data_IF_407329725597
#
_entry.id   IF_407329725597
#
_cell.length_a   1.000
_cell.length_b   1.000
_cell.length_c   1.000
_cell.angle_alpha   90.00
_cell.angle_beta   90.00
_cell.angle_gamma   90.00
#
_symmetry.space_group_name_H-M   'P 1'
#
loop_
_entity.id
_entity.type
_entity.pdbx_description
1 polymer ?
#
# COMPACT_ATOMS: atom_id res chain seq x y z
N UNK A 1 -4.25 6.80 -7.83
CA UNK A 1 -4.22 7.13 -9.44
C UNK A 1 -4.54 8.94 -8.83
N UNK A 2 -4.03 10.08 -9.62
CA UNK A 2 -4.26 11.33 -9.20
C UNK A 2 -5.76 12.12 -9.75
N UNK A 3 -6.62 12.81 -9.42
CA UNK A 3 -7.36 13.18 -10.23
C UNK A 3 -7.25 14.02 -11.30
N UNK A 4 -7.65 13.93 -12.60
CA UNK A 4 -7.78 14.29 -14.06
C UNK A 4 -7.56 15.77 -13.92
N UNK A 5 -8.94 16.06 -13.38
CA UNK A 5 -9.75 16.77 -13.33
C UNK A 5 -8.79 17.96 -12.24
N UNK A 6 -8.42 17.47 -11.25
CA UNK A 6 -7.32 18.09 -10.44
C UNK A 6 -6.08 18.42 -11.73
N UNK A 7 -5.25 18.10 -11.63
CA UNK A 7 -4.33 18.31 -12.63
C UNK A 7 -4.73 19.36 -13.48
N UNK A 8 -6.41 18.82 -14.35
CA UNK A 8 -6.25 20.54 -15.37
C UNK A 8 -6.58 21.23 -14.69
N UNK A 9 -7.43 21.70 -13.78
CA UNK A 9 -7.70 22.98 -12.43
C UNK A 9 -6.27 23.63 -12.49
N UNK A 10 -5.39 22.59 -12.05
CA UNK A 10 -4.27 23.07 -11.11
C UNK A 10 -2.76 22.73 -11.21
N UNK A 11 -2.70 22.57 -12.51
CA UNK A 11 -1.27 22.05 -13.46
C UNK A 11 -0.04 22.37 -12.38
N UNK A 12 0.31 23.98 -12.38
CA UNK A 12 1.67 24.02 -11.54
C UNK A 12 1.68 23.61 -10.42
N UNK A 13 0.56 23.70 -9.53
CA UNK A 13 0.44 23.17 -7.87
C UNK A 13 1.08 21.75 -7.86
N UNK A 14 0.12 20.86 -8.80
CA UNK A 14 0.53 19.25 -9.25
C UNK A 14 1.84 19.29 -10.00
N UNK A 15 2.50 19.87 -10.13
CA UNK A 15 4.71 20.01 -10.38
C UNK A 15 4.90 20.28 -9.11
N UNK A 16 4.80 21.27 -8.75
CA UNK A 16 5.52 21.80 -7.52
C UNK A 16 5.55 20.73 -6.39
N UNK A 17 4.13 20.04 -6.29
CA UNK A 17 3.86 18.91 -5.19
C UNK A 17 4.90 17.65 -5.33
N UNK A 18 4.48 17.86 -7.27
CA UNK A 18 5.85 16.08 -7.54
C UNK A 18 6.78 16.42 -7.59
N UNK A 19 7.82 17.58 -7.65
CA UNK A 19 8.96 18.32 -7.27
C UNK A 19 9.32 18.17 -5.69
N UNK A 20 8.39 18.04 -4.66
CA UNK A 20 8.64 17.79 -3.63
C UNK A 20 9.03 16.00 -3.28
N UNK A 21 8.75 15.06 -4.07
CA UNK A 21 9.00 14.01 -4.52
C UNK A 21 9.56 13.75 -5.21
N UNK A 22 10.57 14.42 -6.00
CA UNK A 22 11.99 14.66 -6.66
C UNK A 22 11.40 13.89 -7.92
N UNK A 23 10.18 13.97 -8.53
CA UNK A 23 9.64 13.88 -10.02
C UNK A 23 9.27 14.65 -10.38
N UNK A 24 10.45 15.18 -11.47
CA UNK A 24 10.25 15.80 -12.72
C UNK A 24 8.96 15.66 -13.52
N UNK A 25 7.84 15.97 -13.67
CA UNK A 25 6.28 15.31 -14.12
C UNK A 25 5.87 16.42 -15.19
N UNK A 26 6.55 17.38 -16.02
CA UNK A 26 6.34 18.11 -16.44
C UNK A 26 5.73 17.83 -17.71
N UNK A 27 6.55 16.47 -18.60
CA UNK A 27 6.33 16.08 -19.94
C UNK A 27 4.71 14.89 -19.40
N UNK A 28 4.66 14.45 -18.24
CA UNK A 28 3.60 13.62 -18.56
C UNK A 28 2.63 14.10 -17.82
N UNK A 29 2.56 15.47 -17.21
CA UNK A 29 1.59 16.73 -17.12
C UNK A 29 1.03 16.98 -18.20
N UNK A 30 2.06 17.33 -19.52
CA UNK A 30 1.15 17.73 -20.87
C UNK A 30 0.83 16.52 -21.49
N UNK A 31 1.71 15.72 -21.72
CA UNK A 31 0.86 14.43 -22.27
C UNK A 31 -0.47 13.98 -21.59
N UNK A 32 -0.71 14.17 -20.19
CA UNK A 32 -2.46 13.61 -19.65
C UNK A 32 -3.46 15.31 -20.22
N UNK A 33 -2.75 15.99 -20.10
CA UNK A 33 -3.72 17.15 -20.90
C UNK A 33 -4.11 16.67 -22.44
N UNK A 34 -2.77 16.87 -23.27
CA UNK A 34 -3.38 16.68 -24.64
C UNK A 34 -3.89 15.35 -24.75
N UNK A 35 -3.73 13.92 -24.12
CA UNK A 35 -4.50 13.08 -24.28
C UNK A 35 -6.00 12.83 -23.88
N UNK A 36 -6.44 13.90 -22.41
CA UNK A 36 -7.84 14.15 -21.97
C UNK A 36 -8.26 15.13 -22.75
N UNK A 37 -7.77 16.10 -23.53
CA UNK A 37 -8.49 17.07 -24.34
C UNK A 37 -8.52 16.49 -25.95
N UNK A 38 -7.86 15.43 -26.51
CA UNK A 38 -8.09 14.66 -27.32
C UNK A 38 -9.26 13.34 -27.02
N UNK A 39 -9.34 12.96 -26.22
CA UNK A 39 -10.33 11.92 -25.92
C UNK A 39 -11.63 12.85 -25.46
N UNK A 40 -11.89 14.00 -25.15
CA UNK A 40 -13.16 14.68 -24.95
C UNK A 40 -13.93 15.08 -26.26
N UNK A 41 -12.97 15.55 -27.61
CA UNK A 41 -13.30 15.70 -28.82
C UNK A 41 -13.78 14.50 -29.79
N UNK A 42 -12.98 13.62 -29.14
CA UNK A 42 -13.61 12.24 -29.70
C UNK A 42 -14.58 11.59 -29.17
N UNK A 43 -15.06 11.93 -27.78
CA UNK A 43 -16.09 11.82 -27.13
C UNK A 43 -17.30 12.60 -27.85
N UNK A 44 -17.08 13.61 -27.92
CA UNK A 44 -18.39 15.20 -28.30
C UNK A 44 -18.36 14.83 -30.19
N UNK A 45 -17.51 14.11 -30.79
CA UNK A 45 -17.59 13.97 -32.20
C UNK A 45 -18.63 12.89 -32.45
N UNK A 46 -18.33 11.27 -31.08
CA UNK A 46 -19.13 10.15 -31.51
C UNK A 46 -20.57 10.96 -31.16
N UNK A 47 -20.50 11.22 -30.34
CA UNK A 47 -22.16 12.08 -29.34
C UNK A 47 -22.63 12.85 -30.83
N UNK A 48 -22.37 13.56 -31.64
CA UNK A 48 -23.03 14.55 -32.42
C UNK A 48 -23.21 13.70 -33.80
N UNK A 49 -22.16 12.69 -33.92
CA UNK A 49 -22.55 11.52 -35.08
C UNK A 49 -23.80 10.65 -34.87
N UNK A 50 -23.85 10.12 -33.67
CA UNK A 50 -24.75 9.31 -33.11
C UNK A 50 -26.32 10.20 -33.03
N UNK A 51 -26.23 11.18 -32.79
CA UNK A 51 -27.74 12.17 -32.54
C UNK A 51 -28.13 12.42 -34.36
N UNK A 52 -27.04 13.15 -35.14
CA UNK A 52 -27.33 12.72 -36.42
C UNK A 52 -27.95 11.66 -37.19
N UNK A 53 -27.58 10.50 -37.01
CA UNK A 53 -27.78 9.20 -36.97
C UNK A 53 -29.23 9.22 -37.00
N UNK A 54 -29.29 9.32 -35.44
CA UNK A 54 -30.79 9.08 -34.58
C UNK A 54 -31.93 10.26 -35.33
N UNK A 55 -31.35 11.15 -36.05
CA UNK A 55 -32.30 12.09 -36.62
C UNK A 55 -32.80 11.49 -37.90
N UNK A 56 -31.81 10.98 -38.68
CA UNK A 56 -31.48 10.53 -39.64
C UNK A 56 -32.35 9.17 -40.02
N UNK A 57 -32.45 8.29 -39.35
CA UNK A 57 -33.33 7.00 -38.62
C UNK A 57 -34.69 7.46 -38.28
N UNK A 58 -35.40 8.55 -38.05
CA UNK A 58 -36.97 9.34 -37.83
C UNK A 58 -36.76 9.45 -39.30
N UNK A 59 -36.38 9.99 -39.76
CA UNK A 59 -36.64 10.43 -41.52
C UNK A 59 -36.91 9.43 -42.46
N UNK A 60 -36.44 8.31 -42.28
CA UNK A 60 -36.27 7.25 -43.36
C UNK A 60 -37.65 6.66 -43.40
N UNK A 61 -38.63 6.06 -42.64
CA UNK A 61 -39.76 5.68 -42.29
C UNK A 61 -41.16 6.69 -42.92
N UNK A 62 -40.72 7.91 -42.85
CA UNK A 62 -41.47 8.93 -43.49
C UNK A 62 -40.96 8.86 -44.95
N UNK A 63 -39.82 9.61 -45.47
CA UNK A 63 -39.20 9.49 -46.72
C UNK A 63 -40.09 7.95 -47.85
N UNK A 64 -40.10 7.00 -46.95
CA UNK A 64 -40.63 5.76 -47.55
C UNK A 64 -41.92 5.90 -47.39
N UNK A 65 -42.95 6.39 -46.83
CA UNK A 65 -44.20 6.34 -46.92
C UNK A 65 -44.19 7.58 -48.48
N UNK A 66 -43.66 9.01 -48.34
CA UNK A 66 -43.82 9.60 -49.36
C UNK A 66 -42.95 9.34 -50.59
N UNK A 67 -42.71 8.10 -51.18
CA UNK A 67 -42.71 7.71 -51.87
C UNK A 67 -41.24 7.91 -52.70
N UNK A 68 -40.06 8.74 -52.29
CA UNK A 68 -39.07 8.97 -51.86
C UNK A 68 -37.79 8.12 -51.51
N UNK A 69 -36.70 8.22 -53.00
CA UNK A 69 -35.69 6.96 -52.86
C UNK A 69 -35.30 7.26 -51.51
N UNK A 70 -34.67 6.27 -50.45
CA UNK A 70 -34.20 6.61 -49.13
C UNK A 70 -32.05 5.77 -49.61
N UNK A 71 -32.06 5.21 -50.37
CA UNK A 71 -30.70 4.76 -50.74
C UNK A 71 -29.64 5.74 -50.55
N UNK A 72 -29.57 6.83 -50.39
CA UNK A 72 -28.72 7.98 -49.73
C UNK A 72 -28.62 8.22 -48.65
N UNK A 73 -29.94 8.20 -47.69
CA UNK A 73 -29.67 8.05 -46.57
C UNK A 73 -28.87 6.84 -45.82
N UNK A 74 -29.41 5.26 -46.75
CA UNK A 74 -28.28 4.07 -46.13
C UNK A 74 -27.13 4.64 -46.13
N UNK A 75 -27.07 4.83 -47.44
CA UNK A 75 -24.93 5.47 -47.33
C UNK A 75 -24.58 5.62 -46.50
N UNK A 76 -25.12 7.28 -46.29
CA UNK A 76 -24.88 8.28 -45.45
C UNK A 76 -24.48 7.32 -44.02
N UNK A 77 -25.71 6.79 -43.67
CA UNK A 77 -25.51 5.93 -42.18
C UNK A 77 -24.75 5.28 -42.41
N UNK A 78 -24.01 4.38 -43.39
CA UNK A 78 -23.33 3.27 -43.36
C UNK A 78 -21.96 4.42 -43.66
N UNK A 79 -21.46 5.62 -44.01
CA UNK A 79 -20.32 6.45 -43.69
C UNK A 79 -20.24 6.17 -42.37
N UNK A 80 -21.02 6.96 -41.85
CA UNK A 80 -21.30 7.73 -40.39
C UNK A 80 -21.17 6.75 -39.51
N UNK A 81 -21.70 5.17 -39.54
CA UNK A 81 -20.83 3.93 -39.11
C UNK A 81 -19.62 3.59 -39.08
N UNK A 82 -19.20 3.44 -40.33
CA UNK A 82 -17.94 3.16 -40.33
C UNK A 82 -16.60 4.52 -39.65
N UNK A 83 -16.76 5.98 -39.46
CA UNK A 83 -16.43 6.86 -39.00
C UNK A 83 -16.82 6.42 -37.37
N UNK A 84 -17.53 6.05 -36.71
CA UNK A 84 -17.85 5.93 -35.40
C UNK A 84 -16.72 5.06 -35.19
N UNK A 85 -16.95 4.03 -35.97
CA UNK A 85 -15.67 2.57 -35.38
C UNK A 85 -14.62 3.02 -35.25
N UNK A 86 -13.92 3.83 -36.34
CA UNK A 86 -12.69 4.44 -36.30
C UNK A 86 -12.30 5.68 -35.31
N UNK A 87 -13.49 6.38 -34.79
CA UNK A 87 -13.18 7.00 -33.51
C UNK A 87 -13.09 6.37 -32.30
N UNK A 88 -13.56 5.30 -32.10
CA UNK A 88 -14.17 4.08 -30.98
C UNK A 88 -12.52 3.53 -30.98
N UNK A 89 -11.93 3.01 -32.10
CA UNK A 89 -10.63 2.27 -31.88
C UNK A 89 -9.63 3.45 -31.69
N UNK A 90 -9.81 4.70 -31.90
CA UNK A 90 -9.01 5.91 -31.78
C UNK A 90 -8.69 6.14 -29.98
N UNK A 91 -10.62 6.18 -29.46
CA UNK A 91 -10.65 6.50 -28.16
C UNK A 91 -10.33 5.41 -27.60
N UNK A 92 -10.38 3.99 -28.20
CA UNK A 92 -9.68 3.14 -26.55
C UNK A 92 -8.14 3.41 -26.46
N UNK A 93 -7.57 3.64 -28.06
CA UNK A 93 -5.83 4.25 -27.89
C UNK A 93 -5.26 5.06 -26.93
N UNK A 94 -6.06 6.25 -26.66
CA UNK A 94 -6.20 7.42 -26.21
C UNK A 94 -6.43 7.08 -24.52
N UNK A 95 -7.47 6.40 -24.35
CA UNK A 95 -7.58 5.74 -22.43
C UNK A 95 -6.74 4.74 -22.46
N UNK A 96 -5.98 4.32 -23.32
CA UNK A 96 -5.04 2.78 -22.90
C UNK A 96 -3.77 3.79 -22.57
N UNK A 97 -3.09 5.17 -23.47
CA UNK A 97 -2.15 5.65 -23.09
C UNK A 97 -2.64 6.90 -22.19
N UNK A 98 -3.74 7.47 -21.89
CA UNK A 98 -3.92 8.33 -20.61
C UNK A 98 -3.57 7.27 -19.52
N UNK A 99 -4.27 6.21 -19.07
CA UNK A 99 -4.10 5.50 -18.06
C UNK A 99 -2.77 5.05 -17.96
N UNK A 100 -2.26 4.68 -18.71
CA UNK A 100 -0.39 4.18 -18.30
C UNK A 100 0.26 5.13 -18.06
N UNK A 101 -0.02 6.56 -18.49
CA UNK A 101 0.78 7.80 -18.01
C UNK A 101 0.29 7.93 -16.52
N UNK A 102 -0.77 8.11 -16.20
CA UNK A 102 -1.40 8.50 -15.10
C UNK A 102 -1.05 7.44 -13.82
N UNK A 103 -1.11 5.73 -14.47
CA UNK A 103 -0.62 5.02 -13.10
C UNK A 103 0.87 5.17 -12.99
N UNK A 104 1.62 5.86 -13.90
CA UNK A 104 2.74 6.16 -13.77
C UNK A 104 3.61 7.04 -12.97
N UNK A 105 2.39 8.27 -12.66
CA UNK A 105 2.74 9.05 -11.15
C UNK A 105 2.64 8.78 -10.10
N UNK A 106 3.37 9.53 -9.07
CA UNK A 106 3.11 9.21 -7.70
C UNK A 106 2.10 10.19 -6.97
N UNK A 107 1.33 9.43 -5.84
CA UNK A 107 0.50 10.60 -5.53
C UNK A 107 1.16 11.63 -4.51
N UNK A 108 0.20 12.59 -4.95
CA UNK A 108 0.57 14.06 -4.13
C UNK A 108 1.05 14.45 -2.76
N UNK A 109 2.21 14.81 -2.58
CA UNK A 109 2.59 14.47 -0.67
C UNK A 109 1.69 16.08 -0.08
N UNK A 110 0.93 15.45 1.24
CA UNK A 110 0.51 16.20 1.63
C UNK A 110 1.15 17.72 2.00
N UNK A 111 0.74 18.93 1.89
CA UNK A 111 1.30 19.90 1.81
C UNK A 111 2.26 20.56 3.04
N UNK A 112 2.66 20.24 4.05
CA UNK A 112 3.54 20.58 5.47
C UNK A 112 4.21 19.30 4.91
N UNK A 113 4.57 18.28 4.32
CA UNK A 113 5.92 17.35 4.29
C UNK A 113 6.71 18.48 3.63
N UNK A 114 8.18 18.25 4.51
CA UNK A 114 9.05 19.13 3.69
C UNK A 114 9.61 18.13 2.19
N UNK A 115 10.36 18.92 1.33
CA UNK A 115 10.75 17.91 0.15
C UNK A 115 11.83 17.11 0.32
N UNK A 116 12.17 16.00 -0.35
CA UNK A 116 13.84 15.63 -0.03
C UNK A 116 13.58 13.91 0.41
N UNK A 117 14.78 13.42 0.47
CA UNK A 117 13.96 12.36 1.37
C UNK A 117 14.65 12.15 2.52
N UNK A 118 14.77 10.87 3.09
CA UNK A 118 15.49 10.60 4.33
C UNK A 118 16.06 11.76 5.46
N UNK A 119 17.06 12.70 4.61
CA UNK A 119 18.01 13.45 5.61
C UNK A 119 17.05 14.50 6.24
N UNK A 120 15.40 14.43 5.48
CA UNK A 120 14.62 15.55 5.93
C UNK A 120 13.20 15.38 6.87
N UNK A 121 13.61 13.71 6.96
CA UNK A 121 12.77 12.96 8.05
C UNK A 121 12.43 14.28 9.37
N UNK A 122 11.67 14.33 9.92
CA UNK A 122 10.90 15.36 11.59
C UNK A 122 10.72 14.57 12.35
N UNK A 123 11.91 13.83 13.10
CA UNK A 123 11.65 12.87 14.26
C UNK A 123 10.63 13.93 15.31
N UNK A 124 9.34 13.71 15.95
CA UNK A 124 8.17 13.94 16.33
C UNK A 124 7.90 14.00 17.97
N UNK A 125 8.13 12.87 17.90
CA UNK A 125 8.24 12.56 19.44
C UNK A 125 9.24 11.35 20.05
N UNK A 126 9.80 11.16 21.09
CA UNK A 126 10.18 9.84 21.89
C UNK A 126 9.59 9.41 23.16
N UNK A 127 9.48 8.29 23.26
CA UNK A 127 8.87 7.60 24.12
C UNK A 127 9.84 6.54 24.78
N UNK A 128 10.24 6.30 26.13
CA UNK A 128 11.07 6.04 26.85
C UNK A 128 12.43 6.14 27.09
N UNK A 129 13.00 4.98 27.50
CA UNK A 129 14.51 5.54 27.24
C UNK A 129 15.75 4.49 26.50
N UNK A 130 16.58 4.76 25.87
CA UNK A 130 17.24 3.66 25.23
C UNK A 130 17.90 2.46 26.70
N UNK A 131 18.25 1.99 26.69
CA UNK A 131 18.59 0.73 27.64
C UNK A 131 19.94 0.83 27.83
N UNK A 132 20.26 0.44 29.17
CA UNK A 132 21.84 0.55 29.82
C UNK A 132 22.12 -0.28 29.87
N UNK A 133 23.15 -0.88 29.58
CA UNK A 133 23.40 -2.41 30.08
C UNK A 133 24.82 -2.16 31.02
N UNK A 134 24.65 -2.83 32.01
CA UNK A 134 26.20 -3.00 33.13
C UNK A 134 26.89 -4.12 32.81
N UNK A 135 26.75 -5.24 31.13
CA UNK A 135 27.68 -5.87 31.07
C UNK A 135 27.65 -5.24 29.69
N UNK A 136 28.65 -6.70 28.88
CA UNK A 136 28.62 -6.28 27.28
C UNK A 136 27.49 -7.31 26.51
N UNK A 137 26.45 -6.65 25.96
CA UNK A 137 25.67 -7.09 25.25
C UNK A 137 25.67 -7.70 24.20
N UNK A 138 25.29 -8.74 23.98
CA UNK A 138 25.18 -9.37 22.83
C UNK A 138 24.02 -9.12 21.74
N UNK A 139 24.35 -9.38 20.20
CA UNK A 139 23.73 -9.33 19.44
C UNK A 139 22.48 -10.12 18.82
N UNK A 140 21.17 -9.66 18.73
CA UNK A 140 20.07 -10.56 18.70
C UNK A 140 20.69 -12.35 17.28
N UNK A 141 21.75 -12.18 16.66
CA UNK A 141 22.07 -13.74 16.20
C UNK A 141 22.38 -14.14 17.27
N UNK A 142 23.48 -14.01 17.42
CA UNK A 142 24.29 -14.57 18.58
C UNK A 142 23.02 -15.20 19.76
N UNK A 143 22.41 -14.02 21.03
CA UNK A 143 21.35 -14.45 21.52
C UNK A 143 20.24 -15.57 21.23
N UNK A 144 19.94 -15.38 20.04
CA UNK A 144 19.16 -16.56 19.14
C UNK A 144 19.60 -17.91 18.58
N UNK A 145 20.74 -17.83 18.41
CA UNK A 145 21.54 -19.05 18.05
C UNK A 145 21.80 -19.88 19.35
N UNK A 146 22.23 -19.14 20.68
CA UNK A 146 23.11 -19.68 21.85
C UNK A 146 21.37 -19.86 22.88
N UNK A 147 20.56 -19.54 22.17
CA UNK A 147 18.66 -19.85 22.87
C UNK A 147 18.34 -20.46 22.05
N UNK A 148 18.95 -21.11 21.07
CA UNK A 148 18.00 -22.13 20.08
C UNK A 148 17.04 -21.91 19.37
N UNK A 149 16.51 -20.70 19.44
CA UNK A 149 15.08 -19.31 19.32
C UNK A 149 15.36 -19.52 17.60
N UNK A 150 16.47 -19.24 17.03
CA UNK A 150 16.79 -19.33 15.18
C UNK A 150 17.76 -20.15 14.87
N UNK A 151 17.24 -21.01 13.86
CA UNK A 151 17.85 -21.46 12.82
C UNK A 151 18.38 -20.74 11.66
N UNK A 152 19.47 -20.15 11.49
CA UNK A 152 20.03 -19.41 10.26
C UNK A 152 20.23 -20.68 9.21
N UNK A 153 21.07 -21.41 9.67
CA UNK A 153 21.84 -22.32 8.42
C UNK A 153 21.58 -23.41 8.12
N UNK A 154 19.99 -23.55 8.71
CA UNK A 154 19.03 -24.30 7.82
C UNK A 154 17.76 -24.09 7.19
N UNK A 155 17.61 -22.62 7.64
CA UNK A 155 17.12 -21.42 6.74
C UNK A 155 17.63 -21.50 5.20
N UNK A 156 18.73 -21.28 5.20
CA UNK A 156 19.28 -21.05 4.41
C UNK A 156 19.51 -22.21 3.03
N UNK A 157 20.06 -23.10 4.05
CA UNK A 157 19.88 -24.37 3.13
C UNK A 157 18.60 -25.01 2.51
N UNK A 158 17.18 -24.39 2.97
CA UNK A 158 16.30 -24.59 2.26
C UNK A 158 15.49 -23.70 1.32
N UNK A 159 16.40 -22.01 1.61
CA UNK A 159 15.43 -21.20 0.40
C UNK A 159 16.66 -20.00 0.32
N UNK A 160 17.97 -20.35 0.50
CA UNK A 160 19.00 -19.40 0.28
C UNK A 160 19.30 -18.79 1.54
N UNK A 161 19.92 -17.66 1.10
CA UNK A 161 20.37 -16.19 2.50
C UNK A 161 18.92 -15.45 2.54
N UNK A 162 18.64 -14.99 3.98
CA UNK A 162 17.64 -13.85 3.70
C UNK A 162 16.32 -14.91 4.15
N UNK A 163 16.71 -16.02 4.60
CA UNK A 163 15.47 -17.12 5.26
C UNK A 163 16.50 -17.30 6.41
N UNK A 164 15.28 -18.01 7.40
CA UNK A 164 15.89 -18.63 9.06
C UNK A 164 14.51 -19.67 9.36
N UNK A 165 14.64 -20.16 10.25
CA UNK A 165 13.80 -21.29 11.06
C UNK A 165 13.66 -20.71 12.23
N UNK A 166 12.05 -20.44 12.57
CA UNK A 166 12.39 -20.25 13.92
C UNK A 166 11.99 -22.06 15.21
N UNK A 167 12.52 -21.48 15.89
CA UNK A 167 12.22 -23.39 16.94
C UNK A 167 11.93 -22.81 18.24
N UNK A 168 11.69 -23.85 18.18
CA UNK A 168 11.31 -24.08 19.95
C UNK A 168 10.76 -22.54 20.51
N UNK A 169 10.77 -22.45 21.41
CA UNK A 169 10.48 -21.19 22.34
C UNK A 169 10.98 -20.02 21.39
N UNK A 170 11.49 -19.78 20.52
CA UNK A 170 11.30 -18.49 19.16
C UNK A 170 10.30 -18.98 18.54
N UNK A 171 9.91 -20.26 17.71
CA UNK A 171 8.68 -20.22 17.22
C UNK A 171 7.21 -20.06 18.15
N UNK A 172 7.64 -20.09 19.85
CA UNK A 172 6.88 -19.53 20.54
C UNK A 172 6.32 -18.42 20.63
N UNK A 173 7.28 -17.15 20.58
CA UNK A 173 7.59 -16.26 21.39
C UNK A 173 7.04 -15.70 19.24
N UNK A 174 7.38 -16.06 18.10
CA UNK A 174 7.20 -15.46 17.42
C UNK A 174 5.35 -15.28 17.19
N UNK A 175 4.85 -16.43 17.47
CA UNK A 175 4.01 -16.81 17.71
C UNK A 175 2.84 -15.69 18.90
N UNK A 176 3.79 -15.55 19.85
CA UNK A 176 2.81 -14.99 20.96
C UNK A 176 2.79 -13.40 20.39
N UNK A 177 3.90 -12.62 19.73
CA UNK A 177 3.66 -11.55 19.61
C UNK A 177 2.52 -11.58 18.42
N UNK A 178 2.37 -12.33 17.40
CA UNK A 178 1.48 -12.58 16.25
C UNK A 178 -0.06 -12.69 17.75
N UNK A 179 -0.23 -12.69 18.59
CA UNK A 179 -1.33 -13.09 18.82
C UNK A 179 -1.36 -11.71 20.06
N UNK A 180 -0.31 -11.13 20.35
CA UNK A 180 -0.43 -9.77 21.18
C UNK A 180 -0.94 -8.70 20.04
N UNK A 181 -0.57 -8.76 18.73
CA UNK A 181 -1.01 -7.51 18.13
C UNK A 181 -2.42 -7.87 17.36
N UNK A 182 -2.58 -8.91 16.93
CA UNK A 182 -3.94 -9.49 16.35
C UNK A 182 -5.21 -9.39 17.68
N UNK A 183 -4.63 -9.65 18.85
CA UNK A 183 -5.79 -9.35 20.01
C UNK A 183 -6.02 -8.02 20.09
N UNK A 184 -5.03 -6.76 20.42
CA UNK A 184 -5.15 -5.89 20.33
C UNK A 184 -5.22 -5.05 19.29
N UNK A 185 -5.09 -4.87 18.47
CA UNK A 185 -5.97 -4.30 17.19
C UNK A 185 -7.63 -4.88 17.03
N UNK A 186 -7.79 -6.17 17.28
CA UNK A 186 -9.46 -6.81 17.82
C UNK A 186 -10.13 -5.78 18.72
N UNK A 187 -8.90 -5.28 19.82
CA UNK A 187 -9.77 -5.04 21.05
C UNK A 187 -10.15 -3.01 20.64
N UNK A 188 -9.23 -2.70 19.44
CA UNK A 188 -9.06 -1.19 19.05
C UNK A 188 -10.21 -1.42 18.05
N UNK A 189 -11.16 -2.30 17.72
CA UNK A 189 -12.40 -2.16 16.42
C UNK A 189 -11.80 -2.60 15.50
N UNK A 190 -10.95 -3.54 15.14
CA UNK A 190 -10.27 -3.67 13.98
C UNK A 190 -11.03 -5.16 13.51
N UNK A 191 -11.55 -5.66 12.42
CA UNK A 191 -12.38 -6.75 12.20
C UNK A 191 -11.10 -7.52 11.52
N UNK A 192 -10.73 -8.65 11.97
CA UNK A 192 -9.58 -9.58 11.58
C UNK A 192 -9.88 -10.47 10.24
N UNK A 193 -9.56 -10.35 9.46
CA UNK A 193 -9.92 -11.42 7.96
C UNK A 193 -8.60 -12.10 7.64
N UNK A 194 -8.59 -13.39 7.33
CA UNK A 194 -7.89 -13.81 6.80
C UNK A 194 -7.37 -13.81 5.21
N UNK A 195 -6.62 -13.51 3.94
CA UNK A 195 -6.91 -13.05 3.40
C UNK A 195 -6.04 -14.51 2.11
N UNK A 196 -5.73 -14.44 0.78
CA UNK A 196 -5.12 -15.14 0.10
C UNK A 196 -3.55 -14.31 0.35
N UNK A 197 -2.78 -15.66 0.11
CA UNK A 197 -1.16 -15.06 -0.29
C UNK A 197 -1.00 -14.15 -1.54
N UNK A 198 -1.32 -15.36 -2.43
CA UNK A 198 -1.29 -15.23 -3.91
C UNK A 198 -2.42 -14.19 -4.41
N UNK A 199 -2.13 -13.15 -4.70
CA UNK A 199 -2.29 -12.25 -5.21
C UNK A 199 -2.30 -11.85 -6.96
N UNK A 200 -3.58 -11.62 -7.33
CA UNK A 200 -4.00 -10.88 -9.06
C UNK A 200 -3.25 -10.01 -9.18
N UNK A 201 -2.62 -9.50 -10.57
CA UNK A 201 -1.88 -8.55 -10.85
C UNK A 201 -2.66 -6.95 -10.23
N UNK A 202 -4.21 -7.19 -10.59
CA UNK A 202 -5.16 -5.88 -10.32
C UNK A 202 -4.90 -5.42 -8.50
N UNK A 203 -4.79 -6.31 -7.97
CA UNK A 203 -4.40 -5.91 -6.74
C UNK A 203 -3.27 -5.15 -6.55
N UNK A 204 -2.28 -5.75 -7.34
CA UNK A 204 -0.82 -4.38 -7.26
C UNK A 204 -0.80 -3.28 -7.69
N UNK A 205 -1.78 -3.07 -8.83
CA UNK A 205 -1.98 -2.08 -9.02
C UNK A 205 -3.10 -0.95 -8.41
N UNK A 206 -4.11 -1.98 -7.86
CA UNK A 206 -5.02 -0.97 -7.01
C UNK A 206 -4.43 -0.32 -5.77
N UNK A 207 -3.32 -1.21 -5.03
CA UNK A 207 -2.66 -0.72 -3.90
C UNK A 207 -1.29 0.53 -4.75
N UNK A 208 -1.24 0.37 -5.87
CA UNK A 208 -0.57 1.68 -6.50
C UNK A 208 0.86 1.02 -5.98
N UNK A 209 1.11 0.02 -5.65
CA UNK A 209 2.69 -1.01 -5.98
C UNK A 209 3.25 -0.91 -7.39
N UNK A 210 2.32 -1.23 -8.52
CA UNK A 210 2.19 -1.62 -9.65
C UNK A 210 2.33 -0.33 -10.43
N UNK A 211 2.73 0.19 -11.76
CA UNK A 211 3.77 -0.59 -12.09
C UNK A 211 5.72 -0.94 -11.39
N UNK A 212 5.58 0.33 -10.91
CA UNK A 212 6.59 0.61 -10.28
C UNK A 212 8.07 -0.35 -9.39
N UNK A 213 6.45 -1.16 -8.69
CA UNK A 213 7.48 -2.13 -7.77
C UNK A 213 7.09 -3.26 -8.65
N UNK A 214 7.09 -3.96 -9.83
CA UNK A 214 7.14 -4.66 -10.34
C UNK A 214 7.94 -5.58 -10.22
N UNK A 215 9.73 -5.54 -10.16
CA UNK A 215 10.10 -6.28 -9.70
C UNK A 215 10.96 -7.06 -8.19
N UNK A 216 10.21 -5.95 -7.22
CA UNK A 216 10.32 -6.49 -5.64
C UNK A 216 9.86 -7.53 -5.71
N UNK A 217 8.54 -8.18 -6.53
CA UNK A 217 7.71 -8.96 -5.83
C UNK A 217 8.16 -10.53 -6.55
N UNK A 218 7.55 -11.75 -5.50
CA UNK A 218 7.97 -12.87 -6.15
C UNK A 218 6.84 -13.11 -7.49
N UNK A 219 6.89 -13.49 -8.91
CA UNK A 219 5.73 -13.73 -9.42
C UNK A 219 6.04 -15.41 -9.39
N UNK A 220 4.78 -15.60 -9.72
CA UNK A 220 4.55 -16.83 -10.12
C UNK A 220 4.61 -17.62 -11.40
N UNK A 221 5.11 -18.35 -12.11
CA UNK A 221 4.83 -19.21 -13.23
C UNK A 221 2.77 -19.54 -13.26
N UNK A 222 2.87 -19.23 -14.50
CA UNK A 222 0.85 -19.49 -14.63
C UNK A 222 1.57 -19.88 -16.47
N UNK A 223 0.03 -20.40 -16.58
CA UNK A 223 -0.01 -20.88 -18.13
C UNK A 223 -0.72 -19.89 -18.82
N UNK A 224 0.04 -19.95 -19.83
CA UNK A 224 0.01 -18.86 -20.86
C UNK A 224 -1.64 -18.52 -20.92
N UNK A 225 -2.79 -18.57 -20.68
CA UNK A 225 -4.07 -18.37 -20.53
C UNK A 225 -4.38 -18.20 -19.26
N UNK A 226 -3.84 -18.13 -17.84
CA UNK A 226 -3.86 -17.31 -17.06
C UNK A 226 -3.82 -16.48 -15.76
N UNK A 227 -4.32 -15.46 -15.51
CA UNK A 227 -3.59 -14.16 -14.99
C UNK A 227 -2.88 -14.41 -14.19
N UNK A 228 -2.20 -13.42 -14.38
CA UNK A 228 -0.64 -13.15 -13.74
C UNK A 228 -0.78 -13.11 -12.15
N UNK A 229 -0.36 -13.80 -11.39
CA UNK A 229 -0.05 -13.92 -9.78
C UNK A 229 1.20 -13.62 -9.23
N UNK A 230 1.17 -12.96 -8.05
CA UNK A 230 2.17 -13.03 -6.80
C UNK A 230 1.60 -13.23 -5.98
N UNK A 231 3.18 -13.27 -5.20
CA UNK A 231 3.23 -14.03 -3.31
C UNK A 231 3.05 -12.28 -2.98
N UNK A 232 2.18 -11.69 -1.90
CA UNK A 232 2.08 -10.51 -1.69
C UNK A 232 3.40 -10.38 -1.04
N UNK A 233 3.54 -8.69 -0.81
CA UNK A 233 4.53 -8.23 -0.13
C UNK A 233 4.24 -7.68 0.97
N UNK A 234 2.91 -7.23 1.17
CA UNK A 234 2.58 -7.20 2.64
C UNK A 234 1.16 -7.54 2.32
N UNK A 235 -0.21 -7.47 3.25
CA UNK A 235 -1.16 -7.93 3.41
C UNK A 235 -2.03 -6.79 2.73
N UNK A 236 -1.45 -5.28 2.93
CA UNK A 236 -2.13 -4.30 2.42
C UNK A 236 -2.77 -4.23 0.74
N UNK A 237 -1.71 -4.74 0.38
CA UNK A 237 -2.20 -5.04 -1.06
C UNK A 237 -3.61 -5.76 -1.20
N UNK A 238 -3.43 -6.75 -0.36
CA UNK A 238 -5.25 -7.61 -0.54
C UNK A 238 -6.05 -6.80 0.37
N UNK A 239 -5.47 -6.02 1.31
CA UNK A 239 -6.82 -5.72 2.14
C UNK A 239 -7.22 -4.40 1.45
N UNK A 240 -6.78 -3.26 1.20
CA UNK A 240 -7.09 -2.13 -0.07
C UNK A 240 -7.35 -2.38 -1.12
N UNK A 241 -7.85 -3.71 -1.78
CA UNK A 241 -8.48 -4.28 -2.65
C UNK A 241 -9.85 -5.18 -2.37
N UNK A 242 -10.08 -5.26 -1.57
CA UNK A 242 -11.23 -5.78 -0.34
C UNK A 242 -12.52 -5.36 -1.60
N UNK A 243 -12.25 -3.52 -1.54
CA UNK A 243 -13.98 -3.12 -2.00
C UNK A 243 -13.53 -2.76 -3.37
N UNK A 244 -12.98 -3.58 -4.12
CA UNK A 244 -12.08 -2.76 -5.58
C UNK A 244 -13.68 -2.67 -6.25
N UNK A 245 -13.89 -1.70 -6.93
CA UNK A 245 -14.91 -1.97 -7.99
C UNK A 245 -16.47 -1.60 -7.48
N UNK A 246 -16.63 -1.46 -5.99
CA UNK A 246 -17.53 -1.24 -5.35
C UNK A 246 -18.38 0.19 -4.86
N UNK A 247 -19.28 0.77 -4.72
CA UNK A 247 -19.63 1.87 -4.09
C UNK A 247 -20.30 1.44 -2.97
N UNK A 248 -19.72 1.44 -1.70
CA UNK A 248 -20.23 1.75 -0.30
C UNK A 248 -21.07 2.98 0.13
N UNK A 249 -22.28 2.86 0.69
CA UNK A 249 -22.78 3.83 1.72
C UNK A 249 -22.14 4.39 3.00
N UNK A 250 -22.35 6.08 3.03
CA UNK A 250 -22.07 6.26 4.71
C UNK A 250 -21.78 5.62 5.69
N UNK A 251 -22.71 5.12 6.07
CA UNK A 251 -22.99 4.23 6.94
C UNK A 251 -22.04 2.90 7.10
N UNK A 252 -21.11 2.36 5.96
CA UNK A 252 -20.40 1.27 5.94
C UNK A 252 -18.76 1.86 6.58
N UNK A 253 -19.02 3.35 6.59
CA UNK A 253 -17.37 3.31 6.39
C UNK A 253 -17.38 4.35 8.13
N UNK A 254 -16.71 4.42 8.90
CA UNK A 254 -15.33 3.58 8.38
C UNK A 254 -15.07 2.44 9.15
N UNK A 255 -15.03 1.75 7.68
CA UNK A 255 -13.91 0.33 7.77
C UNK A 255 -12.53 -0.20 8.17
N UNK A 256 -12.89 -0.69 9.14
CA UNK A 256 -11.10 -0.90 10.04
C UNK A 256 -10.97 -2.87 9.65
N UNK A 257 -9.92 -3.14 9.19
CA UNK A 257 -9.55 -4.41 8.73
C UNK A 257 -7.83 -4.41 9.28
N UNK A 258 -8.03 -5.67 10.12
CA UNK A 258 -6.64 -6.07 10.15
C UNK A 258 -6.06 -7.39 9.36
N UNK A 259 -5.11 -8.20 8.91
CA UNK A 259 -4.80 -9.31 8.59
C UNK A 259 -3.16 -9.43 8.66
N UNK A 260 -2.74 -10.70 9.50
CA UNK A 260 -1.84 -11.34 9.44
C UNK A 260 -1.28 -12.23 8.54
N UNK A 261 -0.28 -11.80 7.74
CA UNK A 261 0.39 -12.37 6.55
C UNK A 261 1.48 -12.82 6.67
N UNK A 262 2.35 -13.96 6.18
CA UNK A 262 3.79 -13.76 5.83
C UNK A 262 3.83 -13.15 4.77
N UNK A 263 4.62 -12.06 4.56
CA UNK A 263 5.18 -11.28 4.02
C UNK A 263 6.54 -11.18 2.68
N UNK A 264 6.01 -11.47 1.29
CA UNK A 264 7.28 -11.95 0.79
C UNK A 264 8.06 -11.18 -0.22
N UNK A 265 9.52 -10.64 -0.02
CA UNK A 265 9.83 -9.64 -0.78
C UNK A 265 11.50 -9.88 -1.21
N UNK A 266 11.69 -9.34 -2.99
CA UNK A 266 12.95 -9.89 -3.31
C UNK A 266 13.93 -9.27 -2.74
N UNK A 267 13.92 -7.80 -2.42
CA UNK A 267 14.77 -6.88 -1.72
C UNK A 267 15.68 -6.80 -2.40
N UNK A 268 15.41 -6.86 -3.96
CA UNK A 268 16.16 -6.47 -5.08
C UNK A 268 17.15 -5.07 -4.75
N UNK A 269 18.21 -5.34 -4.97
CA UNK A 269 19.03 -3.96 -4.84
C UNK A 269 19.43 -3.50 -3.52
N UNK A 270 19.25 -4.35 -2.44
CA UNK A 270 19.11 -4.25 -0.75
C UNK A 270 20.70 -5.02 -0.15
N UNK A 271 21.07 -5.22 -1.07
CA UNK A 271 22.25 -5.55 -0.15
C UNK A 271 23.00 -4.79 0.97
N UNK A 272 23.14 -4.56 2.73
CA UNK A 272 23.03 -3.98 2.90
C UNK A 272 23.89 -5.18 4.29
N UNK A 273 25.12 -4.82 3.85
CA UNK A 273 26.13 -5.84 5.24
C UNK A 273 25.74 -5.54 6.37
N UNK A 274 25.52 -4.10 6.83
CA UNK A 274 25.62 -4.04 8.44
C UNK A 274 23.68 -4.83 8.74
N UNK A 275 22.85 -5.09 7.48
CA UNK A 275 21.34 -5.34 8.43
C UNK A 275 21.61 -7.03 8.68
N UNK A 276 22.36 -8.27 9.70
CA UNK A 276 22.18 -9.69 9.75
C UNK A 276 21.26 -9.89 10.17
N UNK A 277 21.04 -10.74 10.29
CA UNK A 277 20.11 -12.15 10.68
C UNK A 277 18.36 -11.41 10.67
N UNK A 278 17.50 -11.30 10.95
CA UNK A 278 16.53 -10.99 10.98
C UNK A 278 15.67 -9.64 10.67
N UNK A 279 16.35 -9.14 10.69
CA UNK A 279 16.23 -7.57 10.49
C UNK A 279 15.57 -7.39 8.65
N UNK A 280 16.43 -7.97 7.85
CA UNK A 280 15.63 -7.80 6.55
C UNK A 280 16.06 -9.47 5.83
N UNK A 281 14.64 -9.75 5.02
CA UNK A 281 14.54 -11.10 4.85
C UNK A 281 13.51 -11.16 4.02
N UNK A 282 13.27 -12.31 2.98
CA UNK A 282 13.03 -12.17 2.22
C UNK A 282 11.46 -12.93 2.23
N UNK A 283 10.78 -12.78 3.37
CA UNK A 283 9.74 -14.13 4.08
C UNK A 283 9.99 -13.25 5.61
N UNK A 284 9.40 -12.75 5.75
CA UNK A 284 8.34 -12.58 7.15
C UNK A 284 6.89 -12.61 7.63
N UNK A 285 6.63 -12.35 8.79
CA UNK A 285 5.59 -12.02 9.30
C UNK A 285 4.81 -11.03 9.70
N UNK A 286 3.75 -10.34 9.17
CA UNK A 286 3.33 -8.85 9.86
C UNK A 286 1.93 -8.84 10.35
N UNK A 287 1.09 -8.19 11.06
CA UNK A 287 -0.36 -7.78 10.77
C UNK A 287 0.16 -6.51 10.31
N UNK A 288 -1.21 -6.41 9.57
CA UNK A 288 -1.62 -4.82 8.25
C UNK A 288 -2.82 -4.60 8.82
N UNK A 289 -2.74 -3.38 9.05
CA UNK A 289 -3.86 -2.31 9.47
C UNK A 289 -4.53 -1.89 8.26
N UNK A 290 -5.82 -2.12 8.01
CA UNK A 290 -5.80 -0.91 6.90
C UNK A 290 -7.47 -0.34 7.23
N UNK A 291 -7.68 0.95 7.06
CA UNK A 291 -8.81 1.79 6.69
C UNK A 291 -10.00 2.49 5.86
N UNK A 292 -10.83 2.06 5.77
CA UNK A 292 -11.24 2.87 4.62
C UNK A 292 -12.34 3.99 5.24
N UNK A 293 -12.32 5.05 4.96
CA UNK A 293 -12.73 6.57 5.53
C UNK A 293 -13.72 6.84 4.42
N UNK A 294 -14.47 8.78 5.13
CA UNK A 294 -15.29 9.48 4.48
C UNK A 294 -13.32 10.23 4.32
N UNK A 295 -13.63 11.52 3.35
CA UNK A 295 -12.35 11.89 2.87
C UNK A 295 -12.04 12.56 3.99
N UNK A 296 -12.92 13.54 5.16
CA UNK A 296 -13.14 14.33 6.26
C UNK A 296 -13.02 13.61 7.37
N UNK A 297 -12.86 12.21 7.68
CA UNK A 297 -12.36 11.55 8.75
C UNK A 297 -11.33 11.03 8.41
N UNK A 298 -10.52 11.09 7.32
CA UNK A 298 -8.88 10.92 7.03
C UNK A 298 -7.76 11.11 7.98
N UNK A 299 -7.82 12.19 8.71
CA UNK A 299 -6.69 13.00 9.68
C UNK A 299 -6.97 12.28 10.91
N UNK A 300 -8.71 12.43 11.47
CA UNK A 300 -8.35 11.37 12.52
C UNK A 300 -8.19 10.20 12.68
N UNK A 301 -8.81 9.69 11.62
CA UNK A 301 -8.21 7.69 10.95
C UNK A 301 -6.52 7.89 10.81
N UNK A 302 -5.86 8.54 10.47
CA UNK A 302 -3.86 8.83 10.38
C UNK A 302 -3.86 8.77 12.11
N UNK A 303 -4.15 9.69 12.80
CA UNK A 303 -3.85 10.21 13.81
C UNK A 303 -3.96 8.54 14.58
N UNK A 304 -5.27 8.18 14.70
CA UNK A 304 -5.77 6.78 15.98
C UNK A 304 -4.87 5.97 15.34
N UNK A 305 -4.30 5.49 13.74
CA UNK A 305 -3.18 4.20 13.36
C UNK A 305 -2.13 4.63 14.02
N UNK A 306 -1.33 5.64 13.62
CA UNK A 306 -0.49 5.95 14.56
C UNK A 306 -0.52 6.30 15.96
N UNK A 307 -0.85 6.05 17.09
CA UNK A 307 -1.68 5.77 18.01
C UNK A 307 -1.76 4.12 18.22
N UNK A 308 -2.48 3.37 17.70
CA UNK A 308 -2.20 1.96 17.17
C UNK A 308 -1.07 1.63 17.72
N UNK A 309 -0.22 2.12 16.55
CA UNK A 309 1.18 1.40 16.33
C UNK A 309 1.83 1.31 17.38
N UNK A 310 1.94 2.65 18.01
CA UNK A 310 2.97 3.17 18.82
C UNK A 310 2.24 2.40 20.23
N UNK A 311 0.88 2.01 20.41
CA UNK A 311 0.62 1.16 21.69
C UNK A 311 0.82 0.37 21.33
N UNK A 312 0.89 -0.48 20.78
CA UNK A 312 1.73 -1.94 20.83
C UNK A 312 3.13 -2.25 21.07
N UNK A 313 3.99 -1.06 20.57
CA UNK A 313 5.73 -0.84 20.55
C UNK A 313 5.73 -0.16 22.39
N UNK A 314 4.66 0.66 22.84
CA UNK A 314 4.70 0.87 24.69
C UNK A 314 4.31 -0.53 25.17
N UNK A 315 3.82 -1.14 24.41
CA UNK A 315 2.97 -2.23 25.51
C UNK A 315 4.40 -3.41 25.57
N UNK A 316 4.97 -3.30 24.14
CA UNK A 316 6.24 -3.94 24.42
C UNK A 316 7.18 -3.69 25.63
N UNK A 317 7.54 -2.57 25.88
CA UNK A 317 8.36 -1.76 26.84
C UNK A 317 9.44 -0.80 26.21
N UNK A 318 9.17 -0.81 24.56
CA UNK A 318 10.31 -0.39 23.88
C UNK A 318 10.57 1.05 24.19
N UNK A 319 12.15 1.32 24.19
CA UNK A 319 12.31 3.03 23.62
C UNK A 319 12.48 2.60 22.03
N UNK A 320 11.39 4.09 21.42
CA UNK A 320 11.07 4.25 20.09
C UNK A 320 11.27 5.66 19.95
N UNK A 321 11.29 6.43 18.60
CA UNK A 321 10.34 7.32 18.34
C UNK A 321 9.53 7.09 17.12
N UNK A 322 8.65 8.26 16.95
CA UNK A 322 8.02 8.52 16.11
C UNK A 322 8.52 9.66 15.06
N UNK A 323 8.55 9.36 13.26
CA UNK A 323 9.08 10.27 12.52
C UNK A 323 8.32 10.46 11.47
N UNK A 324 8.36 11.81 11.17
CA UNK A 324 7.69 12.04 9.76
C UNK A 324 8.33 12.12 8.70
N UNK A 325 7.98 11.66 7.84
CA UNK A 325 8.60 11.28 6.32
C UNK A 325 8.74 12.60 6.02
N UNK A 326 9.62 12.76 5.28
CA UNK A 326 9.88 13.92 4.28
C UNK A 326 8.75 13.22 2.82
N UNK A 327 8.40 14.39 1.90
CA UNK A 327 8.02 13.63 0.62
C UNK A 327 8.36 12.40 0.14
N UNK A 328 9.99 12.94 -0.38
CA UNK A 328 10.69 11.81 -1.04
C UNK A 328 10.56 10.16 -0.60
N UNK A 329 10.65 10.46 1.10
CA UNK A 329 11.08 9.13 1.82
C UNK A 329 9.19 8.59 1.95
N UNK A 330 8.41 8.80 1.51
CA UNK A 330 6.84 7.81 1.83
C UNK A 330 6.73 7.72 0.28
N UNK A 331 5.97 6.55 0.44
CA UNK A 331 5.93 5.39 -0.77
C UNK A 331 4.56 6.80 -1.66
N UNK A 332 5.77 5.90 -2.96
CA UNK A 332 5.09 6.48 -4.21
C UNK A 332 3.40 6.73 -4.00
N UNK A 333 2.86 5.99 -3.60
CA UNK A 333 1.33 5.56 -3.54
C UNK A 333 0.65 6.48 -2.43
N UNK A 334 1.20 7.37 -1.47
CA UNK A 334 1.19 7.51 0.08
C UNK A 334 1.22 9.27 -0.32
N UNK A 335 0.06 10.09 0.03
CA UNK A 335 0.54 11.40 0.49
C UNK A 335 1.11 11.81 2.19
N UNK A 336 0.71 10.89 2.86
CA UNK A 336 1.72 11.14 4.19
C UNK A 336 2.29 9.96 4.82
N UNK A 337 3.78 9.70 5.37
CA UNK A 337 3.60 8.56 5.95
C UNK A 337 4.56 9.41 7.24
N UNK A 338 3.98 8.22 8.86
CA UNK A 338 4.79 8.70 9.84
C UNK A 338 5.30 7.55 10.39
N UNK A 339 6.62 7.01 10.51
CA UNK A 339 7.18 5.81 10.98
C UNK A 339 7.43 5.77 12.37
N UNK A 340 7.43 4.49 13.10
CA UNK A 340 7.89 4.30 14.06
C UNK A 340 8.79 3.16 14.36
N UNK A 341 9.69 4.10 14.62
CA UNK A 341 11.46 3.61 14.86
C UNK A 341 11.64 3.64 16.63
N UNK A 342 12.17 1.69 16.52
CA UNK A 342 12.70 1.35 17.66
C UNK A 342 14.26 1.20 17.53
N UNK A 343 14.88 1.86 18.96
CA UNK A 343 16.57 1.49 19.05
C UNK A 343 16.86 -0.52 19.14
N UNK A 344 17.62 -0.37 17.93
CA UNK A 344 18.05 -1.91 18.57
C UNK A 344 20.02 -1.91 18.87
N UNK A 345 20.18 -2.25 20.02
CA UNK A 345 21.67 -2.03 20.73
C UNK A 345 22.64 -2.25 19.60
N UNK A 346 22.62 -3.41 18.99
CA UNK A 346 23.73 -4.00 18.28
C UNK A 346 24.16 -3.14 16.86
N UNK A 347 22.62 -2.31 16.66
CA UNK A 347 22.90 -1.49 15.51
C UNK A 347 23.18 -0.11 16.14
N UNK A 348 23.34 0.70 16.50
CA UNK A 348 23.59 2.10 17.30
C UNK A 348 22.30 3.25 16.40
N UNK A 349 21.50 2.58 16.43
CA UNK A 349 20.63 3.24 15.88
C UNK A 349 18.81 2.93 16.24
N UNK A 350 18.15 3.72 15.40
CA UNK A 350 16.84 3.58 15.25
C UNK A 350 16.83 2.40 13.86
N UNK A 351 15.52 1.30 13.88
CA UNK A 351 14.74 1.12 13.10
C UNK A 351 13.52 0.72 12.70
N UNK A 352 12.87 1.26 11.59
CA UNK A 352 11.55 1.01 11.43
C UNK A 352 11.00 -0.27 11.64
N UNK A 353 9.80 -0.60 11.96
CA UNK A 353 9.15 -1.28 12.69
C UNK A 353 7.82 -1.01 12.50
N UNK A 354 6.91 -0.21 12.48
CA UNK A 354 5.70 0.14 11.63
C UNK A 354 6.03 1.41 10.54
N UNK A 355 5.27 1.71 9.41
CA UNK A 355 5.07 2.45 8.57
C UNK A 355 3.55 2.93 8.67
N UNK A 356 3.08 4.13 8.99
CA UNK A 356 1.63 4.32 8.96
C UNK A 356 1.58 5.10 7.76
N UNK A 357 0.44 5.05 6.70
CA UNK A 357 0.16 5.76 5.77
C UNK A 357 -1.20 6.34 5.65
N UNK A 358 -1.20 7.49 4.76
CA UNK A 358 -2.31 7.85 4.31
C UNK A 358 -2.02 8.33 2.88
N UNK A 359 -3.11 7.52 1.74
CA UNK A 359 -3.13 7.18 0.73
C UNK A 359 -4.28 8.37 -0.33
N UNK A 360 -4.89 9.09 1.19
CA UNK A 360 -5.60 10.02 0.59
C UNK A 360 -7.01 8.96 -0.94
N UNK A 361 -7.50 9.51 -1.44
CA UNK A 361 -8.10 8.92 -2.68
C UNK A 361 -7.25 7.90 -3.79
N UNK A 362 -5.73 8.08 -3.80
CA UNK A 362 -5.12 7.53 -4.20
C UNK A 362 -5.27 6.02 -4.98
N UNK A 363 -4.98 5.45 -3.96
CA UNK A 363 -5.65 4.11 -4.00
C UNK A 363 -7.26 3.58 -4.29
N UNK A 364 -7.73 4.16 -3.86
CA UNK A 364 -9.59 4.66 -4.20
C UNK A 364 -9.75 4.26 -5.34
N UNK A 365 -9.00 5.34 -6.54
CA UNK A 365 -9.16 5.99 -7.44
C UNK A 365 -8.74 5.26 -8.88
N UNK A 366 -7.43 3.87 -8.20
CA UNK A 366 -7.24 2.89 -8.93
C UNK A 366 -8.10 2.05 -8.99
N UNK A 367 -8.44 1.48 -7.43
CA UNK A 367 -9.42 0.25 -7.30
C UNK A 367 -11.42 1.00 -7.83
N UNK A 368 -11.53 1.90 -8.03
CA UNK A 368 -12.55 2.20 -8.46
C UNK A 368 -13.98 2.12 -6.91
N UNK A 369 -13.03 2.28 -5.31
CA UNK A 369 -13.61 2.04 -4.58
C UNK A 369 -14.43 3.65 -3.98
N UNK A 370 -15.64 3.49 -4.06
CA UNK A 370 -16.31 4.73 -4.15
C UNK A 370 -17.25 4.63 -2.62
N UNK A 371 -18.29 6.06 -2.54
CA UNK A 371 -19.16 6.06 -1.30
C UNK A 371 -19.90 6.72 -1.82
N UNK A 372 -21.46 6.12 -1.62
CA UNK A 372 -22.64 7.00 -2.06
C UNK A 372 -23.14 8.07 -1.11
N UNK A 373 -22.91 9.36 -0.90
CA UNK A 373 -23.20 10.00 0.21
C UNK A 373 -24.87 10.55 0.42
N UNK A 374 -25.95 10.69 1.59
CA UNK A 374 -26.84 10.83 1.49
C UNK A 374 -27.45 11.87 0.62
N UNK A 375 -26.93 12.72 0.17
CA UNK A 375 -27.09 13.72 -0.89
C UNK A 375 -27.04 12.98 -2.07
N UNK A 376 -26.91 11.90 -2.52
CA UNK A 376 -26.79 10.65 -3.82
C UNK A 376 -25.46 11.02 -4.68
N UNK A 377 -24.70 12.08 -4.18
CA UNK A 377 -23.52 12.46 -4.82
C UNK A 377 -22.57 10.67 -4.46
N UNK A 378 -21.40 10.31 -5.64
CA UNK A 378 -20.64 9.79 -5.18
C UNK A 378 -19.49 10.29 -5.74
N UNK A 379 -18.41 9.79 -4.61
CA UNK A 379 -16.90 10.39 -4.64
C UNK A 379 -16.22 9.19 -4.19
N UNK A 380 -14.73 9.30 -4.10
CA UNK A 380 -13.90 8.24 -3.82
C UNK A 380 -13.73 8.10 -1.95
N UNK A 381 -13.58 6.89 -1.87
CA UNK A 381 -13.36 6.79 -0.40
C UNK A 381 -11.95 7.27 0.05
N UNK A 382 -10.85 7.86 0.84
CA UNK A 382 -9.98 7.49 1.59
C UNK A 382 -9.25 6.23 2.05
N UNK A 383 -8.22 6.23 1.61
CA UNK A 383 -7.56 4.54 2.54
C UNK A 383 -6.06 4.99 3.43
N UNK A 384 -5.99 3.68 4.12
CA UNK A 384 -4.75 4.31 4.92
C UNK A 384 -4.68 2.82 5.69
N UNK A 385 -2.97 2.42 5.79
CA UNK A 385 -2.57 1.80 6.17
C UNK A 385 -1.60 1.58 7.19
N UNK A 386 -1.30 0.83 8.07
CA UNK A 386 -0.27 0.40 8.61
C UNK A 386 0.00 -0.59 9.41
N UNK A 387 1.48 -0.39 9.89
CA UNK A 387 1.78 -2.10 10.30
C UNK A 387 1.75 -2.16 11.83
N UNK A 388 0.66 -3.13 12.29
CA UNK A 388 0.18 -3.26 13.32
C UNK A 388 1.26 -4.52 14.25
N UNK A 389 2.10 -4.64 13.91
CA UNK A 389 3.62 -4.63 13.46
C UNK A 389 4.32 -5.98 12.64
N UNK A 390 5.77 -5.74 12.40
CA UNK A 390 6.16 -6.81 11.57
C UNK A 390 7.33 -7.42 12.64
N UNK A 391 7.11 -8.87 12.33
CA UNK A 391 8.05 -9.49 13.91
C UNK A 391 9.47 -9.62 13.30
N UNK A 392 10.02 -9.29 11.99
CA UNK A 392 11.29 -9.43 11.64
C UNK A 392 12.39 -8.47 12.64
N UNK A 393 11.97 -7.46 12.99
CA UNK A 393 12.37 -5.95 13.78
C UNK A 393 12.58 -6.40 15.08
N UNK A 394 11.28 -6.04 15.36
CA UNK A 394 10.75 -6.85 16.87
C UNK A 394 11.50 -7.55 17.22
N UNK A 395 11.27 -8.51 16.94
CA UNK A 395 11.98 -10.04 17.44
C UNK A 395 13.52 -9.37 18.19
N UNK A 396 14.25 -9.81 16.56
CA UNK A 396 15.17 -8.65 17.70
C UNK A 396 15.86 -7.76 18.97
N UNK A 397 14.51 -6.46 18.56
CA UNK A 397 14.80 -5.62 19.73
C UNK A 397 14.50 -6.27 20.53
N UNK A 398 13.30 -7.19 20.53
CA UNK A 398 12.47 -7.80 22.46
C UNK A 398 14.09 -8.71 22.71
N UNK A 399 14.64 -9.30 22.14
CA UNK A 399 15.86 -10.54 22.54
C UNK A 399 17.26 -9.49 23.45
N UNK A 400 17.18 -8.23 22.10
CA UNK A 400 18.56 -7.51 22.66
C UNK A 400 18.01 -7.07 24.01
N UNK A 401 17.29 -6.04 24.07
CA UNK A 401 16.45 -5.00 25.03
C UNK A 401 16.17 -5.92 26.40
N UNK A 402 16.05 -6.95 26.10
CA UNK A 402 15.53 -7.88 27.40
C UNK A 402 16.43 -8.73 27.93
N UNK A 403 17.69 -8.96 27.32
CA UNK A 403 18.59 -9.46 27.40
C UNK A 403 19.33 -9.82 29.12
N UNK A 404 19.56 -10.49 29.71
CA UNK A 404 20.53 -10.52 30.80
C UNK A 404 21.43 -11.11 30.90
N UNK A 405 22.82 -10.50 31.52
CA UNK A 405 24.35 -10.57 32.07
C UNK A 405 24.46 -12.33 31.60
N UNK A 406 23.65 -12.94 32.21
CA UNK A 406 23.77 -14.50 32.21
C UNK A 406 23.00 -15.38 30.41
N UNK A 407 22.66 -14.38 29.64
CA UNK A 407 22.27 -14.62 28.11
C UNK A 407 21.28 -15.04 27.97
N UNK A 408 20.20 -15.13 29.24
CA UNK A 408 18.83 -15.24 29.34
C UNK A 408 17.67 -14.22 28.94
N UNK A 409 16.87 -14.00 28.47
CA UNK A 409 16.22 -13.10 27.91
C UNK A 409 14.34 -12.91 29.28
N UNK A 410 14.42 -11.69 29.68
CA UNK A 410 13.21 -11.85 30.14
C UNK A 410 11.99 -11.22 29.36
N UNK A 411 10.86 -11.82 29.64
CA UNK A 411 9.65 -11.80 28.62
C UNK A 411 9.00 -10.70 29.04
N UNK A 412 8.50 -9.79 27.85
CA UNK A 412 8.00 -8.66 28.29
C UNK A 412 6.72 -9.13 28.87
N UNK A 413 5.56 -8.23 29.86
CA UNK A 413 4.41 -8.81 30.88
C UNK A 413 3.68 -8.90 29.52
N UNK A 414 3.20 -8.08 28.80
CA UNK A 414 2.16 -8.57 27.93
C UNK A 414 2.38 -9.77 26.67
N UNK A 415 2.97 -10.04 26.80
CA UNK A 415 3.38 -11.63 26.07
C UNK A 415 3.69 -12.73 26.92
N UNK A 416 4.11 -12.89 28.41
CA UNK A 416 3.69 -14.23 29.25
C UNK A 416 2.04 -14.76 29.14
N UNK A 417 1.76 -14.57 29.37
CA UNK A 417 0.17 -15.17 28.84
C UNK A 417 0.22 -15.78 27.40
N UNK A 418 0.50 -15.35 26.26
CA UNK A 418 0.83 -16.15 25.26
C UNK A 418 2.01 -17.10 25.07
N UNK A 419 2.91 -17.18 25.73
CA UNK A 419 4.14 -18.00 25.34
C UNK A 419 4.33 -18.63 26.55
N UNK A 420 4.02 -18.24 27.84
CA UNK A 420 3.56 -19.59 29.33
C UNK A 420 5.13 -19.22 29.77
N UNK A 421 6.06 -18.34 30.10
CA UNK A 421 6.91 -18.04 30.42
C UNK A 421 7.58 -16.80 30.59
N UNK A 422 8.15 -16.38 31.96
CA UNK A 422 8.65 -15.04 31.99
C UNK A 422 10.39 -14.57 31.87
N UNK A 423 10.55 -15.81 31.10
CA UNK A 423 12.36 -16.00 31.02
C UNK A 423 12.46 -17.05 30.11
N UNK A 424 13.23 -16.62 28.79
CA UNK A 424 13.66 -17.14 28.29
C UNK A 424 15.37 -17.49 28.51
N UNK A 425 15.35 -18.74 28.20
CA UNK A 425 16.81 -19.40 28.87
C UNK A 425 17.64 -20.80 28.41
N UNK A 426 18.42 -21.21 28.56
CA UNK A 426 18.86 -22.31 27.65
C UNK A 426 18.83 -23.83 28.19
#
# INVERSE_FOLDING_TARGET
MLDIKYIKENPDEVLARLAKKGKDAKEEIAQILALDTERRNLIAETESIKAEQNKMNKQIPVLKKEGKDVAPLFAELKAMGAKTKEIDERLKTVDTQLTSVMLGLPNLPDDDLLPGGKENNEPLRYFGEPKIFDFEPKNHVDLCTDLGLIDYKRGTKLSGAGFWIYRGMGARLEWALLNYFVDTHIGNGYELVLVPHMLGYECGLTAGQFPKFAEDVYWLETAEDERRRFMLPTAETALVSLHRDEILTEADLPRKYISYTPCFRREAGSYRADERGMVRGHQFNKVEMVQYTLPEQSDDAFAELVANAENLVKGLGFHFRTVKLAAEDCSASMARTYDIEINIPSMNGYKEVSSVSNARDYQARRGMMRVRRENGKTEFVHTLNGSGLATSRILPALVEQNQQADGSVVVPEVLRKYIGVDVIKK
#
